data_IF_048828332307
#
_entry.id   IF_048828332307
#
_cell.length_a   1.000
_cell.length_b   1.000
_cell.length_c   1.000
_cell.angle_alpha   90.00
_cell.angle_beta   90.00
_cell.angle_gamma   90.00
#
_symmetry.space_group_name_H-M   'P 1'
#
loop_
_entity.id
_entity.type
_entity.pdbx_description
1 polymer ?
#
# COMPACT_ATOMS: atom_id res chain seq x y z
N UNK A 1 -4.47 -8.79 -15.10
CA UNK A 1 -6.25 -8.26 -13.79
C UNK A 1 -6.32 -6.89 -13.74
N UNK A 2 -7.10 -6.33 -13.79
CA UNK A 2 -7.25 -4.77 -14.05
C UNK A 2 -7.75 -4.70 -12.58
N UNK A 3 -7.00 -3.73 -11.68
CA UNK A 3 -7.36 -3.10 -10.75
C UNK A 3 -8.75 -2.06 -10.66
N UNK A 4 -9.06 -2.36 -11.72
CA UNK A 4 -10.95 -1.78 -11.17
C UNK A 4 -12.05 -2.63 -11.20
N UNK A 5 -11.45 -3.93 -11.18
CA UNK A 5 -12.51 -5.32 -10.65
C UNK A 5 -13.00 -4.96 -9.56
N UNK A 6 -11.84 -4.41 -8.53
CA UNK A 6 -12.06 -4.72 -7.23
C UNK A 6 -12.65 -3.79 -6.43
N UNK A 7 -13.25 -2.77 -7.18
CA UNK A 7 -14.24 -1.58 -6.54
C UNK A 7 -15.20 -2.38 -7.12
N UNK A 8 -16.06 -2.26 -5.64
CA UNK A 8 -17.59 -2.59 -5.49
C UNK A 8 -18.64 -1.71 -5.95
N UNK A 9 -18.82 -1.96 -6.96
CA UNK A 9 -19.82 -1.12 -7.93
C UNK A 9 -21.78 -0.46 -7.17
N UNK A 10 -21.85 -1.40 -6.25
CA UNK A 10 -23.06 -1.20 -5.92
C UNK A 10 -23.14 -1.39 -4.44
N UNK A 11 -22.16 -0.79 -3.70
CA UNK A 11 -21.80 -0.86 -1.98
C UNK A 11 -23.34 -0.86 -1.33
N UNK A 12 -23.23 -1.50 -0.50
CA UNK A 12 -24.38 -1.79 0.55
C UNK A 12 -24.54 -0.30 1.26
N UNK A 13 -25.75 -0.19 1.54
CA UNK A 13 -26.11 1.25 2.32
C UNK A 13 -24.85 1.44 3.40
N UNK A 14 -24.93 0.41 4.33
CA UNK A 14 -23.62 0.64 5.66
C UNK A 14 -22.32 1.11 4.96
N UNK A 15 -22.01 0.24 3.59
CA UNK A 15 -20.39 0.76 3.06
C UNK A 15 -20.27 1.86 2.65
N UNK A 16 -21.39 2.97 2.27
CA UNK A 16 -21.95 4.51 1.95
C UNK A 16 -21.99 4.68 3.36
N UNK A 17 -22.46 4.77 4.09
CA UNK A 17 -22.89 5.62 5.55
C UNK A 17 -21.34 5.40 6.10
N UNK A 18 -20.37 4.46 6.31
CA UNK A 18 -19.13 4.49 7.01
C UNK A 18 -18.20 5.34 6.29
N UNK A 19 -18.50 5.36 4.78
CA UNK A 19 -17.21 5.78 3.74
C UNK A 19 -17.81 7.67 4.37
N UNK A 20 -19.04 8.03 4.34
CA UNK A 20 -19.60 9.38 4.91
C UNK A 20 -19.58 9.65 6.28
N UNK A 21 -19.09 8.65 6.99
CA UNK A 21 -18.57 9.02 8.35
C UNK A 21 -17.16 9.52 8.25
N UNK A 22 -16.47 8.63 7.90
CA UNK A 22 -15.07 8.73 7.97
C UNK A 22 -14.71 9.79 6.98
N UNK A 23 -15.28 10.35 5.90
CA UNK A 23 -15.25 11.76 5.18
C UNK A 23 -15.23 12.89 6.39
N UNK A 24 -16.38 12.84 7.32
CA UNK A 24 -16.65 13.51 7.96
C UNK A 24 -16.20 13.80 9.06
N UNK A 25 -15.48 12.72 9.34
CA UNK A 25 -14.84 12.81 11.02
C UNK A 25 -12.95 13.45 10.45
N UNK A 26 -12.79 13.02 9.01
CA UNK A 26 -10.68 13.54 8.73
C UNK A 26 -11.52 14.88 8.10
N UNK A 27 -12.43 15.17 7.50
CA UNK A 27 -12.91 16.77 7.64
C UNK A 27 -12.86 17.60 8.28
N UNK A 28 -13.85 16.76 9.69
CA UNK A 28 -13.83 17.63 10.77
C UNK A 28 -12.42 17.89 11.38
N UNK A 29 -11.68 16.80 11.42
CA UNK A 29 -10.05 17.16 12.24
C UNK A 29 -9.67 18.32 11.49
N UNK A 30 -9.68 18.14 9.88
CA UNK A 30 -8.23 19.32 9.60
C UNK A 30 -9.41 20.47 9.49
N UNK A 31 -10.56 20.51 9.63
CA UNK A 31 -11.35 22.09 9.98
C UNK A 31 -11.16 22.61 11.66
N UNK A 32 -11.01 21.38 12.28
CA UNK A 32 -10.47 21.69 13.59
C UNK A 32 -8.98 22.45 13.22
N UNK A 33 -7.82 21.81 13.36
CA UNK A 33 -6.94 22.06 13.21
C UNK A 33 -6.59 23.46 12.52
N UNK A 34 -7.79 23.70 11.19
CA UNK A 34 -7.77 24.85 10.69
C UNK A 34 -8.52 26.13 11.43
N UNK A 35 -9.26 25.87 12.15
CA UNK A 35 -9.74 26.25 13.23
C UNK A 35 -8.73 27.02 14.18
N UNK A 36 -7.81 26.25 14.60
CA UNK A 36 -6.98 26.32 15.34
C UNK A 36 -5.80 27.37 14.82
N UNK A 37 -5.36 26.82 13.71
CA UNK A 37 -4.82 27.89 13.18
C UNK A 37 -5.02 29.55 12.45
N UNK A 38 -6.50 29.94 13.42
CA UNK A 38 -6.70 31.00 12.95
C UNK A 38 -7.14 31.49 11.58
N UNK A 39 -7.74 30.08 11.22
CA UNK A 39 -8.22 30.45 9.32
C UNK A 39 -9.52 29.95 9.66
N UNK A 40 -10.36 30.86 10.02
CA UNK A 40 -11.57 30.27 9.86
C UNK A 40 -12.76 29.77 8.60
N UNK A 41 -12.24 30.63 7.33
CA UNK A 41 -12.81 30.41 6.44
C UNK A 41 -12.80 28.93 6.03
N UNK A 42 -11.45 28.76 5.96
CA UNK A 42 -11.18 27.06 5.69
C UNK A 42 -11.44 25.79 6.40
N UNK A 43 -11.55 26.39 7.79
CA UNK A 43 -12.60 25.20 9.04
C UNK A 43 -13.95 25.14 8.75
N UNK A 44 -14.87 26.69 8.03
CA UNK A 44 -16.42 26.06 7.99
C UNK A 44 -15.99 25.59 6.48
N UNK A 45 -15.18 26.18 5.63
CA UNK A 45 -15.17 24.82 4.06
C UNK A 45 -15.16 23.63 4.43
N UNK A 46 -14.09 23.49 5.34
CA UNK A 46 -13.76 21.70 5.21
C UNK A 46 -15.05 21.04 6.01
N UNK A 47 -15.36 22.05 7.64
CA UNK A 47 -16.40 21.62 8.12
C UNK A 47 -17.87 20.88 7.14
N UNK A 48 -17.98 21.91 6.42
CA UNK A 48 -19.50 22.00 5.08
C UNK A 48 -19.36 20.49 4.48
N UNK A 49 -17.87 20.80 3.71
CA UNK A 49 -17.42 19.59 2.91
C UNK A 49 -17.77 18.27 3.84
N UNK A 50 -17.43 18.31 4.98
CA UNK A 50 -17.45 16.98 5.73
C UNK A 50 -18.73 16.51 5.85
N UNK A 51 -19.68 17.48 6.31
CA UNK A 51 -21.12 17.47 6.90
C UNK A 51 -21.55 17.12 5.66
N UNK A 52 -21.68 17.90 4.13
CA UNK A 52 -22.29 16.97 2.92
C UNK A 52 -21.77 16.12 2.54
N UNK A 53 -20.60 15.68 2.66
CA UNK A 53 -20.65 14.04 2.31
C UNK A 53 -21.01 12.70 2.89
N UNK A 54 -21.20 13.56 4.01
CA UNK A 54 -22.03 12.61 5.40
C UNK A 54 -23.65 12.60 4.56
N UNK A 55 -24.47 13.48 4.61
CA UNK A 55 -25.55 13.77 4.02
C UNK A 55 -25.93 13.15 2.80
N UNK A 56 -24.86 13.41 1.71
CA UNK A 56 -24.89 12.72 0.41
C UNK A 56 -24.76 11.17 0.99
N UNK A 57 -23.74 10.49 1.74
CA UNK A 57 -24.20 9.44 1.38
C UNK A 57 -25.41 8.38 1.30
N UNK A 58 -26.22 8.40 1.95
CA UNK A 58 -27.48 7.42 2.04
C UNK A 58 -27.53 7.77 0.71
N UNK A 59 -27.62 8.55 -0.33
CA UNK A 59 -28.47 9.01 -1.35
C UNK A 59 -28.39 7.78 -2.46
N UNK A 60 -29.25 7.52 -2.93
CA UNK A 60 -28.62 5.87 -3.96
C UNK A 60 -27.93 6.23 -5.27
N UNK A 61 -28.07 7.44 -6.19
CA UNK A 61 -27.30 7.34 -7.03
C UNK A 61 -25.45 8.26 -6.67
N UNK A 62 -26.14 9.58 -5.65
CA UNK A 62 -24.93 10.02 -5.67
C UNK A 62 -23.96 9.74 -4.60
N UNK A 63 -24.49 9.34 -3.88
CA UNK A 63 -23.04 8.39 -2.53
C UNK A 63 -22.94 7.02 -3.23
N UNK A 64 -23.45 6.21 -3.85
CA UNK A 64 -22.80 5.46 -5.08
C UNK A 64 -21.57 6.16 -5.83
N UNK A 65 -22.13 6.72 -7.00
CA UNK A 65 -21.11 7.57 -7.30
C UNK A 65 -19.88 8.27 -6.91
N UNK A 66 -20.25 8.78 -5.54
CA UNK A 66 -19.08 9.71 -4.72
C UNK A 66 -17.97 8.29 -4.02
N UNK A 67 -18.70 7.28 -3.45
CA UNK A 67 -18.06 6.32 -2.89
C UNK A 67 -17.14 5.50 -3.95
N UNK A 68 -17.73 4.94 -5.21
CA UNK A 68 -16.74 4.32 -6.74
C UNK A 68 -15.97 5.07 -7.03
N UNK A 69 -16.31 7.42 -7.21
CA UNK A 69 -14.87 7.91 -7.91
C UNK A 69 -13.97 7.87 -6.79
N UNK A 70 -14.49 7.63 -5.30
CA UNK A 70 -13.08 8.09 -4.57
C UNK A 70 -12.41 6.97 -4.26
N UNK A 71 -13.02 5.39 -4.47
CA UNK A 71 -12.24 4.47 -4.35
C UNK A 71 -11.52 3.96 -5.67
N UNK A 72 -11.95 4.54 -6.61
CA UNK A 72 -11.23 4.80 -8.22
C UNK A 72 -10.03 5.61 -7.76
N UNK A 73 -9.62 6.55 -7.78
CA UNK A 73 -8.92 7.83 -6.78
C UNK A 73 -8.13 7.26 -6.18
N UNK A 74 -8.59 6.49 -4.88
CA UNK A 74 -7.29 5.90 -4.19
C UNK A 74 -6.96 4.96 -4.50
N UNK A 75 -7.63 4.02 -5.29
CA UNK A 75 -6.22 2.98 -6.55
C UNK A 75 -5.46 3.80 -7.57
N UNK A 76 -5.70 4.59 -8.30
CA UNK A 76 -4.68 5.54 -8.56
C UNK A 76 -3.67 5.73 -8.35
N UNK A 77 -4.22 6.14 -6.82
CA UNK A 77 -2.87 6.59 -5.89
C UNK A 77 -1.82 5.70 -5.36
N UNK A 78 -2.85 4.85 -4.90
CA UNK A 78 -2.15 3.57 -4.21
C UNK A 78 -1.25 2.73 -5.28
N UNK A 79 -2.01 2.39 -6.86
CA UNK A 79 -0.66 1.94 -7.90
C UNK A 79 0.30 2.55 -7.94
N UNK A 80 0.23 4.28 -7.74
CA UNK A 80 1.81 4.92 -7.69
C UNK A 80 2.83 4.92 -6.78
N UNK A 81 1.87 5.24 -5.13
CA UNK A 81 2.57 5.37 -4.27
C UNK A 81 2.82 3.88 -3.54
N UNK A 82 2.70 2.69 -4.21
CA UNK A 82 2.97 1.44 -3.81
C UNK A 82 4.45 1.14 -4.18
N UNK A 83 4.50 1.19 -5.92
CA UNK A 83 5.65 1.03 -6.27
C UNK A 83 6.75 2.25 -5.79
N UNK A 84 6.52 3.46 -5.32
CA UNK A 84 7.50 4.50 -5.17
C UNK A 84 8.03 3.84 -3.35
N UNK A 85 7.14 3.83 -2.66
CA UNK A 85 6.97 3.27 -0.83
C UNK A 85 8.09 2.45 -0.90
N UNK A 86 7.89 1.08 -1.96
CA UNK A 86 8.88 -0.19 -2.29
C UNK A 86 9.96 0.32 -2.77
N UNK A 87 10.45 1.27 -3.63
CA UNK A 87 11.50 1.77 -4.36
C UNK A 87 12.30 2.41 -3.33
N UNK A 88 11.61 2.99 -1.64
CA UNK A 88 12.11 4.08 -1.10
C UNK A 88 12.58 3.05 -0.16
N UNK A 89 12.13 2.06 0.19
CA UNK A 89 12.60 0.83 1.01
C UNK A 89 13.75 0.56 0.44
N UNK A 90 13.39 -0.16 -0.86
CA UNK A 90 14.73 -0.61 -1.36
C UNK A 90 15.65 0.11 -1.30
N UNK A 91 15.70 1.17 -1.94
CA UNK A 91 17.09 2.20 -2.07
C UNK A 91 17.38 2.56 -0.97
N UNK A 92 17.03 2.63 0.39
CA UNK A 92 17.39 3.62 1.25
C UNK A 92 17.92 2.01 2.48
N UNK A 93 17.48 0.93 2.55
CA UNK A 93 17.52 -0.21 3.46
C UNK A 93 18.11 -1.33 2.76
N UNK A 94 17.67 -1.69 1.99
CA UNK A 94 18.16 -2.97 1.04
C UNK A 94 19.66 -3.30 0.44
N UNK A 95 19.42 -1.86 -0.51
CA UNK A 95 20.11 -1.71 -1.60
C UNK A 95 21.61 -1.36 -0.72
N UNK A 96 21.61 -0.19 0.17
CA UNK A 96 23.16 -0.15 0.88
C UNK A 96 22.97 -1.02 1.73
N UNK A 97 22.43 -1.85 2.26
CA UNK A 97 22.87 -3.27 2.86
C UNK A 97 23.58 -3.99 2.40
N UNK A 98 22.90 -4.43 1.71
CA UNK A 98 24.00 -4.80 0.31
C UNK A 98 25.05 -4.60 -0.43
N UNK A 99 25.07 -3.08 -0.37
CA UNK A 99 26.70 -2.58 -1.06
C UNK A 99 27.28 -2.49 0.06
N UNK A 100 27.31 -2.55 1.48
CA UNK A 100 28.20 -2.48 2.56
C UNK A 100 28.73 -3.86 2.62
N UNK A 101 27.59 -5.12 2.85
CA UNK A 101 28.26 -6.44 2.63
C UNK A 101 29.31 -6.65 1.30
N UNK A 102 29.23 -5.88 0.08
CA UNK A 102 29.65 -5.96 -1.03
C UNK A 102 31.56 -4.97 -0.87
N UNK A 103 30.98 -4.27 -0.41
CA UNK A 103 32.16 -3.54 -0.47
C UNK A 103 33.16 -3.73 1.60
N UNK A 104 32.22 -4.90 2.40
CA UNK A 104 33.07 -5.78 3.33
C UNK A 104 33.27 -6.87 2.54
N UNK A 105 33.63 -6.76 1.98
CA UNK A 105 34.45 -7.98 1.00
C UNK A 105 33.12 -9.54 1.00
N UNK A 106 31.82 -9.59 1.90
CA UNK A 106 31.16 -10.85 2.49
C UNK A 106 30.04 -10.91 0.95
N UNK A 107 31.27 -12.13 0.48
CA UNK A 107 30.16 -12.40 -0.87
C UNK A 107 29.56 -13.55 -0.34
N UNK A 108 28.08 -13.35 0.29
CA UNK A 108 27.35 -14.09 1.18
C UNK A 108 27.14 -14.65 -0.43
N UNK A 109 26.66 -14.39 -1.58
CA UNK A 109 25.68 -15.28 -2.45
C UNK A 109 27.57 -15.95 -3.79
N UNK A 110 28.30 -15.85 -3.03
CA UNK A 110 29.43 -16.17 -3.78
C UNK A 110 29.82 -16.43 -5.65
N UNK A 111 29.55 -15.12 -5.92
CA UNK A 111 29.26 -14.40 -7.19
C UNK A 111 30.41 -13.82 -7.95
N UNK A 112 31.24 -14.27 -7.15
CA UNK A 112 32.93 -13.85 -7.57
C UNK A 112 33.52 -15.20 -8.14
N UNK A 113 33.44 -15.18 -9.95
CA UNK A 113 34.35 -15.77 -10.84
C UNK A 113 35.58 -16.10 -10.16
N UNK A 114 36.17 -17.30 -9.69
CA UNK A 114 37.16 -18.09 -9.25
C UNK A 114 37.92 -18.47 -10.11
N UNK A 115 38.89 -17.77 -10.65
CA UNK A 115 39.70 -18.35 -11.76
C UNK A 115 40.08 -19.67 -12.13
N UNK A 116 40.93 -19.80 -10.61
CA UNK A 116 41.37 -21.27 -10.39
C UNK A 116 40.33 -22.10 -10.16
N UNK A 117 39.00 -22.62 -10.62
CA UNK A 117 38.26 -23.51 -10.42
C UNK A 117 38.22 -23.98 -11.91
N UNK A 118 37.83 -25.29 -11.33
CA UNK A 118 37.57 -26.39 -12.58
C UNK A 118 36.35 -26.45 -12.85
N UNK A 119 35.47 -26.07 -11.44
CA UNK A 119 33.88 -26.00 -11.98
C UNK A 119 33.28 -25.26 -11.22
N UNK A 120 32.40 -24.34 -11.22
CA UNK A 120 31.41 -24.00 -10.04
C UNK A 120 30.56 -25.02 -9.49
N UNK A 121 30.48 -26.29 -10.07
CA UNK A 121 29.40 -27.23 -9.48
C UNK A 121 29.45 -27.59 -8.38
N UNK A 122 28.58 -27.45 -7.15
CA UNK A 122 28.24 -27.54 -6.11
C UNK A 122 27.15 -29.16 -5.63
N UNK A 123 28.41 -29.85 -5.42
CA UNK A 123 27.70 -31.63 -4.99
C UNK A 123 26.34 -31.35 -4.47
N UNK A 124 25.45 -31.61 -4.96
CA UNK A 124 23.97 -31.62 -4.34
C UNK A 124 24.34 -32.32 -3.41
N UNK A 125 23.98 -32.07 -1.88
CA UNK A 125 23.92 -32.77 -0.70
C UNK A 125 22.86 -33.63 -1.39
N UNK A 126 23.69 -35.36 -1.43
CA UNK A 126 22.65 -36.35 -1.88
C UNK A 126 21.32 -36.59 -1.13
N UNK A 127 20.11 -37.09 -2.62
CA UNK A 127 18.72 -37.51 -2.10
C UNK A 127 18.31 -37.81 -0.61
N UNK A 128 17.70 -36.04 -0.16
CA UNK A 128 17.22 -36.68 0.86
C UNK A 128 15.61 -37.75 1.03
N UNK A 129 16.09 -38.38 1.86
CA UNK A 129 15.19 -39.50 2.07
C UNK A 129 13.93 -38.65 1.86
N UNK A 130 13.52 -39.56 0.52
CA UNK A 130 11.82 -39.08 -0.32
C UNK A 130 10.82 -38.87 1.41
N UNK A 131 10.88 -39.69 1.86
CA UNK A 131 10.04 -40.05 3.19
C UNK A 131 9.49 -38.53 3.84
N UNK A 132 10.97 -37.86 4.11
CA UNK A 132 10.95 -36.33 4.59
C UNK A 132 9.97 -35.29 4.16
N UNK A 133 9.76 -35.48 2.71
CA UNK A 133 8.66 -34.61 1.63
C UNK A 133 6.88 -35.23 2.00
N UNK A 134 6.88 -36.41 2.93
CA UNK A 134 5.14 -37.03 2.99
C UNK A 134 5.12 -36.37 4.63
N UNK A 135 6.13 -35.84 5.58
CA UNK A 135 5.72 -35.60 6.57
C UNK A 135 5.09 -34.20 6.89
N UNK A 136 4.07 -34.07 6.77
CA UNK A 136 3.31 -32.59 7.12
C UNK A 136 3.44 -32.38 9.29
N UNK A 137 4.29 -31.06 8.77
CA UNK A 137 5.32 -31.62 10.54
C UNK A 137 5.52 -32.35 11.59
#
# INVERSE_FOLDING_TARGET
MSALATIDRAPSLRKRLVFGVTLLVAFGAFAGLAAWTHRPALAWGLGAAGLAAMLLSPLPHVGRALYVGWMGLGLAIGSVTGPIMLFVVYALLVAPLGLAMRLGGRDVLERRPDPAADSYWRPHPGARDRRRYLRPY
#
